data_IF_762200347942
#
_entry.id   IF_762200347942
#
_cell.length_a   1.000
_cell.length_b   1.000
_cell.length_c   1.000
_cell.angle_alpha   90.00
_cell.angle_beta   90.00
_cell.angle_gamma   90.00
#
_symmetry.space_group_name_H-M   'P 1'
#
loop_
_entity.id
_entity.type
_entity.pdbx_description
1 polymer ?
#
# COMPACT_ATOMS: atom_id res chain seq x y z
N UNK A 1 23.34 14.06 -106.52
CA UNK A 1 23.70 15.53 -105.23
C UNK A 1 24.42 14.70 -103.82
N UNK A 2 25.26 13.33 -104.11
CA UNK A 2 25.41 12.33 -102.69
C UNK A 2 26.90 11.19 -102.84
N UNK A 3 27.32 11.55 -104.17
CA UNK A 3 28.26 10.75 -104.23
C UNK A 3 29.46 11.06 -104.18
N UNK A 4 30.05 12.04 -102.67
CA UNK A 4 31.20 12.21 -102.22
C UNK A 4 31.14 11.98 -101.18
N UNK A 5 30.90 11.06 -100.05
CA UNK A 5 30.67 10.82 -99.25
C UNK A 5 32.07 9.65 -98.50
N UNK A 6 32.83 10.10 -97.88
CA UNK A 6 34.33 9.39 -97.67
C UNK A 6 33.81 8.09 -96.77
N UNK A 7 33.53 6.98 -96.66
CA UNK A 7 33.38 6.05 -95.80
C UNK A 7 34.25 5.59 -94.93
N UNK A 8 35.41 5.98 -95.37
CA UNK A 8 36.60 5.49 -94.12
C UNK A 8 36.76 6.77 -92.54
N UNK A 9 36.59 7.71 -93.23
CA UNK A 9 36.10 8.89 -92.22
C UNK A 9 35.50 8.31 -91.35
N UNK A 10 33.94 8.36 -91.97
CA UNK A 10 32.69 8.52 -90.92
C UNK A 10 32.72 7.08 -90.40
N UNK A 11 33.30 5.38 -90.37
CA UNK A 11 33.83 4.50 -89.51
C UNK A 11 35.12 5.51 -88.60
N UNK A 12 36.06 5.86 -88.40
CA UNK A 12 37.15 6.33 -87.65
C UNK A 12 36.17 7.20 -86.69
N UNK A 13 35.28 8.43 -87.08
CA UNK A 13 34.45 9.53 -86.01
C UNK A 13 33.61 8.36 -85.51
N UNK A 14 33.14 7.25 -86.27
CA UNK A 14 32.44 6.47 -85.47
C UNK A 14 32.95 5.76 -83.95
N UNK A 15 34.40 4.88 -84.69
CA UNK A 15 35.26 4.45 -83.84
C UNK A 15 35.49 5.31 -82.40
N UNK A 16 35.76 6.83 -82.79
CA UNK A 16 35.99 7.13 -81.18
C UNK A 16 34.75 7.46 -80.67
N UNK A 17 34.18 7.99 -81.28
CA UNK A 17 32.43 7.83 -80.57
C UNK A 17 32.51 6.80 -79.83
N UNK A 18 32.25 5.74 -80.55
CA UNK A 18 31.89 4.53 -79.36
C UNK A 18 32.82 4.47 -78.67
N UNK A 19 34.34 4.63 -78.32
CA UNK A 19 35.20 4.39 -77.06
C UNK A 19 35.02 5.80 -76.18
N UNK A 20 34.39 7.06 -76.49
CA UNK A 20 34.21 7.69 -75.42
C UNK A 20 32.63 6.94 -74.69
N UNK A 21 32.02 6.74 -75.14
CA UNK A 21 30.61 6.57 -74.79
C UNK A 21 30.67 5.55 -73.86
N UNK A 22 31.96 4.54 -73.95
CA UNK A 22 32.57 2.82 -73.74
C UNK A 22 33.33 3.47 -72.03
N UNK A 23 33.93 4.88 -72.18
CA UNK A 23 34.39 5.19 -71.11
C UNK A 23 33.71 6.06 -70.39
N UNK A 24 33.24 6.69 -70.89
CA UNK A 24 32.14 7.59 -70.50
C UNK A 24 30.84 6.61 -69.29
N UNK A 25 30.43 5.80 -70.23
CA UNK A 25 29.80 4.24 -69.52
C UNK A 25 30.19 3.81 -68.59
N UNK A 26 31.63 3.16 -68.45
CA UNK A 26 32.20 2.59 -67.31
C UNK A 26 32.42 3.73 -66.34
N UNK A 27 33.14 5.24 -66.45
CA UNK A 27 33.40 6.24 -65.30
C UNK A 27 31.60 6.19 -64.51
N UNK A 28 30.74 6.41 -65.54
CA UNK A 28 29.39 6.76 -64.63
C UNK A 28 29.19 5.33 -64.29
N UNK A 29 29.12 3.75 -64.44
CA UNK A 29 29.21 3.11 -63.46
C UNK A 29 29.77 2.97 -62.22
N UNK A 30 31.02 3.48 -62.32
CA UNK A 30 32.02 3.08 -60.76
C UNK A 30 31.60 4.42 -60.06
N UNK A 31 31.29 5.92 -61.00
CA UNK A 31 30.94 6.80 -59.70
C UNK A 31 29.10 6.37 -58.92
N UNK A 32 27.80 6.26 -60.06
CA UNK A 32 27.00 5.44 -60.12
C UNK A 32 27.44 4.20 -58.35
N UNK A 33 27.91 3.26 -58.50
CA UNK A 33 28.54 2.46 -57.75
C UNK A 33 28.96 2.69 -56.28
N UNK A 34 29.62 3.42 -56.46
CA UNK A 34 30.14 4.22 -55.35
C UNK A 34 29.25 5.14 -54.48
N UNK A 35 28.52 6.30 -55.07
CA UNK A 35 27.55 7.20 -54.90
C UNK A 35 26.24 6.01 -54.06
N UNK A 36 25.93 5.31 -54.54
CA UNK A 36 24.92 3.71 -53.75
C UNK A 36 25.43 3.23 -52.79
N UNK A 37 26.90 2.69 -52.92
CA UNK A 37 27.04 2.08 -51.64
C UNK A 37 27.61 3.22 -50.65
N UNK A 38 27.92 4.33 -50.93
CA UNK A 38 28.00 5.43 -49.65
C UNK A 38 26.67 5.69 -48.78
N UNK A 39 25.93 5.82 -49.74
CA UNK A 39 24.33 6.25 -49.61
C UNK A 39 23.56 4.91 -48.43
N UNK A 40 24.09 3.73 -48.98
CA UNK A 40 23.19 2.47 -48.24
C UNK A 40 23.89 2.57 -47.00
N UNK A 41 25.30 2.55 -46.84
CA UNK A 41 26.13 2.73 -45.82
C UNK A 41 26.14 3.85 -44.90
N UNK A 42 25.43 4.58 -44.87
CA UNK A 42 25.25 6.09 -44.42
C UNK A 42 23.52 6.09 -43.73
N UNK A 43 23.07 5.07 -44.80
CA UNK A 43 21.40 4.79 -43.98
C UNK A 43 21.87 3.74 -43.39
N UNK A 44 22.55 2.62 -43.28
CA UNK A 44 22.53 1.70 -42.68
C UNK A 44 23.33 1.89 -41.42
N UNK A 45 24.11 2.73 -40.98
CA UNK A 45 24.90 3.34 -39.62
C UNK A 45 23.71 4.41 -39.12
N UNK A 46 22.83 5.47 -39.78
CA UNK A 46 21.29 5.91 -39.23
C UNK A 46 20.63 4.68 -38.49
N UNK A 47 20.14 4.18 -39.32
CA UNK A 47 19.46 2.61 -38.71
C UNK A 47 19.81 1.97 -37.44
N UNK A 48 21.04 1.64 -37.38
CA UNK A 48 21.70 1.43 -36.33
C UNK A 48 21.96 2.53 -35.01
N UNK A 49 22.11 3.54 -35.24
CA UNK A 49 21.87 4.63 -34.30
C UNK A 49 20.88 4.53 -33.79
N UNK A 50 19.33 5.28 -34.61
CA UNK A 50 18.12 4.79 -34.24
C UNK A 50 17.87 3.90 -33.02
N UNK A 51 18.24 2.50 -33.83
CA UNK A 51 18.02 1.40 -33.35
C UNK A 51 18.53 1.32 -31.76
N UNK A 52 20.05 2.15 -32.02
CA UNK A 52 20.90 1.71 -30.60
C UNK A 52 19.69 2.34 -29.30
N UNK A 53 19.43 3.98 -30.00
CA UNK A 53 18.82 4.80 -28.87
C UNK A 53 17.43 4.24 -28.73
N UNK A 54 16.87 3.73 -29.16
CA UNK A 54 15.26 3.19 -28.92
C UNK A 54 15.73 2.17 -27.74
N UNK A 55 16.64 0.98 -28.42
CA UNK A 55 16.99 -0.14 -26.73
C UNK A 55 17.34 0.53 -25.67
N UNK A 56 18.09 1.90 -26.07
CA UNK A 56 19.18 2.19 -24.76
C UNK A 56 17.72 3.14 -23.77
N UNK A 57 17.16 3.58 -24.74
CA UNK A 57 16.17 4.56 -23.73
C UNK A 57 15.05 3.41 -23.07
N UNK A 58 14.60 2.36 -24.29
CA UNK A 58 13.66 1.28 -23.37
C UNK A 58 13.79 0.44 -22.52
N UNK A 59 15.28 0.27 -22.28
CA UNK A 59 16.24 -0.31 -21.47
C UNK A 59 16.20 0.36 -19.80
N UNK A 60 16.51 1.68 -20.19
CA UNK A 60 16.24 2.91 -19.25
C UNK A 60 14.61 3.21 -18.25
N UNK A 61 14.14 3.31 -19.24
CA UNK A 61 12.50 3.19 -18.72
C UNK A 61 12.12 1.58 -18.03
N UNK A 62 12.59 0.90 -18.63
CA UNK A 62 12.31 -0.72 -17.86
C UNK A 62 12.87 -0.66 -16.74
N UNK A 63 14.42 -0.25 -16.64
CA UNK A 63 15.35 -0.25 -14.89
C UNK A 63 14.22 0.46 -14.18
N UNK A 64 14.03 1.91 -14.47
CA UNK A 64 13.04 2.63 -14.02
C UNK A 64 12.08 2.14 -13.33
N UNK A 65 10.98 1.54 -14.04
CA UNK A 65 10.05 1.37 -13.82
C UNK A 65 9.85 -0.43 -12.91
N UNK A 66 11.22 -1.12 -13.08
CA UNK A 66 11.47 -2.43 -12.41
C UNK A 66 12.02 -1.86 -11.00
N UNK A 67 12.64 -0.67 -10.96
CA UNK A 67 13.40 -0.32 -9.15
C UNK A 67 12.19 0.68 -8.32
N UNK A 68 11.05 1.30 -9.33
CA UNK A 68 9.76 1.70 -8.97
C UNK A 68 9.13 0.92 -8.57
N UNK A 69 8.43 -0.29 -9.33
CA UNK A 69 7.93 -1.62 -8.35
C UNK A 69 8.35 -2.30 -7.28
N UNK A 70 9.96 -2.82 -7.03
CA UNK A 70 10.61 -3.01 -6.11
C UNK A 70 10.59 -1.98 -4.77
N UNK A 71 10.44 -0.86 -5.01
CA UNK A 71 10.58 0.02 -3.79
C UNK A 71 8.69 0.11 -3.25
N UNK A 72 8.28 -0.14 -4.23
CA UNK A 72 6.14 0.03 -4.14
C UNK A 72 6.45 -1.42 -3.36
N UNK A 73 6.98 -2.70 -3.55
CA UNK A 73 6.93 -4.09 -3.05
C UNK A 73 7.35 -3.82 -1.55
N UNK A 74 8.60 -3.78 -1.55
CA UNK A 74 9.32 -3.15 -0.24
C UNK A 74 8.42 -2.13 0.68
N UNK A 75 8.01 -1.28 0.58
CA UNK A 75 6.92 -0.20 1.53
C UNK A 75 5.89 -1.06 1.51
N UNK A 76 5.35 -2.29 0.95
CA UNK A 76 3.73 -3.25 1.16
C UNK A 76 4.31 -4.26 2.26
N UNK A 77 5.60 -4.51 2.05
CA UNK A 77 6.01 -5.61 2.61
C UNK A 77 6.43 -5.23 4.34
N UNK A 78 6.92 -3.78 4.11
CA UNK A 78 6.92 -3.26 5.22
C UNK A 78 5.54 -2.71 6.14
N UNK A 79 4.78 -1.69 5.47
CA UNK A 79 3.78 -1.49 6.17
C UNK A 79 2.23 -2.05 6.25
N UNK A 80 1.80 -2.42 5.55
CA UNK A 80 0.71 -3.13 5.21
C UNK A 80 0.76 -4.56 5.79
N UNK A 81 1.33 -5.46 5.73
CA UNK A 81 1.91 -6.63 6.18
C UNK A 81 1.65 -6.92 7.73
N UNK A 82 2.86 -5.54 8.32
CA UNK A 82 1.76 -5.49 9.65
C UNK A 82 0.84 -4.97 10.33
N UNK A 83 0.14 -4.21 9.31
CA UNK A 83 -1.26 -3.64 9.43
C UNK A 83 -2.25 -5.10 9.52
N UNK A 84 -2.11 -5.65 8.32
CA UNK A 84 -3.01 -7.19 8.15
C UNK A 84 -2.70 -7.59 9.17
N UNK A 85 -1.90 -7.99 9.83
CA UNK A 85 -1.72 -8.87 10.86
C UNK A 85 -2.02 -8.49 11.78
N UNK A 86 -2.06 -7.20 12.33
CA UNK A 86 -3.03 -6.12 13.79
C UNK A 86 -4.26 -6.24 13.43
N UNK A 87 -5.03 -6.04 12.15
CA UNK A 87 -6.06 -6.10 11.51
C UNK A 87 -6.81 -7.67 11.97
N UNK A 88 -5.94 -8.93 11.60
CA UNK A 88 -6.42 -9.72 11.41
C UNK A 88 -6.50 -10.36 13.21
N UNK A 89 -5.56 -9.58 14.17
CA UNK A 89 -5.47 -10.54 15.33
C UNK A 89 -6.63 -9.92 16.18
N UNK A 90 -7.12 -8.34 15.84
CA UNK A 90 -8.14 -7.93 16.30
C UNK A 90 -9.06 -8.23 16.16
N UNK A 91 -9.90 -8.70 14.72
CA UNK A 91 -10.21 -9.27 14.37
C UNK A 91 -11.17 -10.36 15.22
N UNK A 92 -9.92 -11.36 15.28
CA UNK A 92 -10.27 -12.48 15.83
C UNK A 92 -10.33 -12.48 17.60
N UNK A 93 -9.52 -11.43 18.02
CA UNK A 93 -9.89 -11.27 19.31
C UNK A 93 -11.69 -10.48 19.62
N UNK A 94 -12.28 -9.76 18.47
CA UNK A 94 -13.50 -9.40 18.94
C UNK A 94 -14.35 -10.76 18.81
N UNK A 95 -13.93 -11.43 17.50
CA UNK A 95 -14.78 -12.74 17.45
C UNK A 95 -14.53 -13.92 18.53
N UNK A 96 -13.65 -13.90 19.72
CA UNK A 96 -13.85 -14.41 20.44
C UNK A 96 -14.39 -13.96 21.63
N UNK A 97 -14.28 -12.42 22.22
CA UNK A 97 -15.11 -11.90 22.72
C UNK A 97 -16.77 -12.07 22.68
N UNK A 98 -17.34 -11.85 21.09
CA UNK A 98 -18.17 -11.89 20.60
C UNK A 98 -19.13 -13.06 20.02
N UNK A 99 -18.65 -13.99 19.75
CA UNK A 99 -18.85 -15.31 19.71
C UNK A 99 -18.90 -17.21 20.53
N UNK A 100 -17.52 -16.44 21.41
CA UNK A 100 -17.04 -17.73 21.99
C UNK A 100 -17.32 -17.36 23.38
N UNK A 101 -17.94 -16.25 24.06
CA UNK A 101 -17.95 -16.30 25.04
C UNK A 101 -16.95 -15.66 26.19
N UNK A 102 -15.88 -14.97 25.32
CA UNK A 102 -14.42 -14.58 26.35
C UNK A 102 -15.23 -13.36 26.88
N UNK A 103 -15.61 -12.38 26.21
CA UNK A 103 -16.29 -11.04 27.04
C UNK A 103 -16.52 -11.53 28.43
N UNK A 104 -16.52 -12.37 29.03
CA UNK A 104 -16.76 -13.04 30.25
C UNK A 104 -15.19 -12.52 30.75
N UNK A 105 -14.20 -13.06 30.67
CA UNK A 105 -13.05 -12.76 30.76
C UNK A 105 -12.86 -11.21 30.83
N UNK A 106 -13.69 -9.96 30.56
CA UNK A 106 -13.33 -8.33 30.36
C UNK A 106 -13.91 -7.86 31.56
N UNK A 107 -14.76 -8.99 32.49
CA UNK A 107 -15.24 -8.42 33.53
C UNK A 107 -14.36 -8.81 34.84
N UNK A 108 -13.94 -8.14 35.85
CA UNK A 108 -13.27 -7.99 36.92
C UNK A 108 -14.04 -9.53 38.36
N UNK A 109 -15.21 -9.99 37.59
CA UNK A 109 -15.64 -10.09 38.91
C UNK A 109 -15.17 -12.37 38.01
N UNK A 110 -14.50 -11.77 36.58
CA UNK A 110 -14.43 -13.31 36.02
C UNK A 110 -13.54 -14.06 37.04
N UNK A 111 -14.27 -15.50 37.46
CA UNK A 111 -13.37 -16.41 37.82
C UNK A 111 -13.30 -17.06 37.14
N UNK A 112 -11.76 -17.99 36.92
CA UNK A 112 -11.41 -18.65 36.10
C UNK A 112 -12.43 -20.01 35.62
N UNK A 113 -12.91 -20.53 34.79
CA UNK A 113 -13.25 -21.50 34.66
C UNK A 113 -13.23 -22.00 33.77
N UNK A 114 -12.73 -23.79 33.85
CA UNK A 114 -12.42 -24.64 33.03
C UNK A 114 -10.85 -24.30 32.82
N UNK A 115 -10.73 -25.32 31.82
CA UNK A 115 -9.34 -25.45 31.41
C UNK A 115 -8.03 -24.04 30.92
N UNK A 116 -9.13 -23.01 30.73
CA UNK A 116 -8.74 -21.72 30.02
C UNK A 116 -7.41 -21.03 31.12
N UNK A 117 -6.28 -20.86 30.59
CA UNK A 117 -5.14 -20.38 31.39
C UNK A 117 -4.65 -18.92 30.84
N UNK A 118 -6.24 -18.00 30.73
CA UNK A 118 -6.21 -16.53 31.43
C UNK A 118 -7.06 -16.07 32.30
N UNK A 119 -6.47 -15.08 33.14
CA UNK A 119 -7.21 -14.30 33.98
C UNK A 119 -7.67 -13.11 33.79
N UNK A 120 -8.55 -12.63 33.72
CA UNK A 120 -8.85 -10.83 33.75
C UNK A 120 -8.04 -10.32 33.30
N UNK A 121 -7.48 -10.03 33.80
CA UNK A 121 -5.59 -8.95 34.23
C UNK A 121 -4.70 -8.88 32.96
N UNK A 122 -4.95 -10.10 32.84
CA UNK A 122 -4.26 -11.05 31.36
C UNK A 122 -4.96 -10.49 29.64
N UNK A 123 -6.53 -11.00 30.21
CA UNK A 123 -6.66 -10.95 28.74
C UNK A 123 -7.33 -9.33 28.27
N UNK A 124 -7.60 -8.66 29.67
CA UNK A 124 -7.88 -7.15 29.33
C UNK A 124 -6.89 -6.28 29.07
N UNK A 125 -5.35 -6.96 29.49
CA UNK A 125 -4.29 -6.31 28.77
C UNK A 125 -4.11 -6.56 27.37
N UNK A 126 -4.16 -7.65 27.19
CA UNK A 126 -3.89 -8.54 25.61
C UNK A 126 -4.80 -7.69 24.98
N UNK A 127 -6.50 -7.89 25.30
CA UNK A 127 -7.26 -7.21 24.38
C UNK A 127 -6.82 -5.68 24.21
N UNK A 128 -6.71 -4.87 25.34
CA UNK A 128 -6.32 -3.25 25.23
C UNK A 128 -4.96 -2.88 24.19
N UNK A 129 -3.71 -4.14 24.21
CA UNK A 129 -2.82 -3.91 23.43
C UNK A 129 -2.90 -4.56 21.42
N UNK A 130 -3.68 -5.37 21.79
CA UNK A 130 -4.17 -5.81 20.31
C UNK A 130 -4.88 -4.46 19.69
N UNK A 131 -5.67 -3.68 20.14
CA UNK A 131 -6.28 -2.31 19.75
C UNK A 131 -5.00 -1.20 19.80
N UNK A 132 -4.31 -0.91 20.61
CA UNK A 132 -3.12 -0.05 20.43
C UNK A 132 -2.17 -0.73 19.32
N UNK A 133 -1.63 -1.65 19.31
CA UNK A 133 -1.21 -2.67 17.69
C UNK A 133 -1.88 -2.40 16.34
N UNK A 134 -3.01 -2.15 16.64
CA UNK A 134 -4.12 -1.27 15.04
C UNK A 134 -3.79 -0.51 14.78
N UNK A 135 -4.11 0.33 15.90
CA UNK A 135 -3.55 1.89 16.26
C UNK A 135 -2.18 2.60 15.71
N UNK A 136 -1.27 1.91 15.94
CA UNK A 136 0.20 2.02 15.44
C UNK A 136 0.38 1.74 14.13
N UNK A 137 -0.35 0.28 14.09
CA UNK A 137 0.33 0.46 12.22
C UNK A 137 -0.81 0.97 10.97
N UNK A 138 -2.14 1.36 11.82
CA UNK A 138 -3.02 2.09 10.94
C UNK A 138 -2.35 3.73 11.09
N UNK A 139 -1.99 4.53 11.95
CA UNK A 139 -1.18 5.43 11.80
C UNK A 139 0.23 5.61 11.21
N UNK A 140 1.03 4.55 11.58
CA UNK A 140 1.87 4.28 10.07
C UNK A 140 2.01 4.61 8.79
N UNK A 141 0.70 3.40 8.40
CA UNK A 141 -0.03 3.57 7.19
C UNK A 141 -0.36 4.92 6.76
N UNK A 142 -1.04 6.01 7.69
CA UNK A 142 -2.17 6.72 6.65
C UNK A 142 -0.64 7.68 7.29
N UNK A 143 0.28 8.18 7.85
CA UNK A 143 1.44 8.91 7.54
C UNK A 143 2.47 8.84 6.60
N UNK A 144 2.64 7.32 6.02
CA UNK A 144 3.39 6.75 4.94
C UNK A 144 3.00 6.14 3.63
N UNK A 145 1.38 6.48 3.47
CA UNK A 145 0.51 6.22 2.43
C UNK A 145 0.75 7.16 1.20
N UNK A 146 1.56 6.48 0.20
CA UNK A 146 1.92 7.09 -1.23
C UNK A 146 1.08 6.54 -2.26
N UNK A 147 1.02 7.53 -3.23
CA UNK A 147 0.85 6.76 -4.50
C UNK A 147 1.03 5.67 -5.11
N UNK A 148 2.33 5.73 -5.31
CA UNK A 148 3.01 4.29 -5.97
C UNK A 148 2.95 3.01 -5.16
N UNK A 149 1.99 2.99 -3.70
CA UNK A 149 2.17 2.29 -3.65
C UNK A 149 0.89 1.12 -3.78
N UNK A 150 -0.30 2.32 -4.04
CA UNK A 150 -1.68 2.33 -4.50
C UNK A 150 -2.20 2.33 -5.88
N UNK A 151 -1.59 3.06 -6.46
CA UNK A 151 -1.75 3.39 -8.30
C UNK A 151 -2.12 4.14 -8.43
N UNK A 152 -3.03 4.80 -7.78
CA UNK A 152 -3.77 5.95 -8.02
C UNK A 152 -4.30 6.49 -6.46
N UNK A 153 -4.78 7.99 -7.31
CA UNK A 153 -5.83 8.58 -6.02
C UNK A 153 -6.86 7.81 -5.07
N UNK A 154 -7.54 7.42 -5.82
CA UNK A 154 -8.95 6.79 -5.89
C UNK A 154 -8.82 5.38 -4.87
N UNK A 155 -7.75 4.97 -5.09
CA UNK A 155 -7.44 3.79 -4.43
C UNK A 155 -6.85 3.87 -3.03
N UNK A 156 -5.78 5.17 -3.08
CA UNK A 156 -5.43 5.91 -1.43
C UNK A 156 -6.55 6.13 -0.78
N UNK A 157 -7.55 6.99 -1.05
CA UNK A 157 -8.54 7.75 -0.90
C UNK A 157 -9.71 6.84 -0.23
N UNK A 158 -9.64 6.07 -0.94
CA UNK A 158 -10.62 4.65 -0.46
C UNK A 158 -10.00 3.66 0.60
N UNK A 159 -8.82 3.34 0.57
CA UNK A 159 -8.37 2.84 1.34
C UNK A 159 -8.10 3.31 3.02
N UNK A 160 -8.01 4.50 2.95
CA UNK A 160 -8.10 5.63 4.11
C UNK A 160 -9.55 5.53 4.60
N UNK A 161 -10.27 5.56 3.69
CA UNK A 161 -11.59 5.22 4.10
C UNK A 161 -11.98 4.38 4.98
N UNK A 162 -11.95 3.53 4.72
CA UNK A 162 -11.47 1.93 5.54
C UNK A 162 -11.23 2.20 7.05
N UNK A 163 -9.23 2.95 7.13
CA UNK A 163 -9.11 3.03 8.18
C UNK A 163 -10.03 4.40 8.92
N UNK A 164 -10.38 5.32 8.40
CA UNK A 164 -11.39 6.24 9.17
C UNK A 164 -12.91 5.67 9.39
N UNK A 165 -13.68 4.30 8.69
CA UNK A 165 -14.64 3.71 9.19
C UNK A 165 -14.35 2.81 9.96
N UNK A 166 -12.96 1.87 10.20
CA UNK A 166 -12.87 1.33 11.49
C UNK A 166 -12.93 2.40 12.92
N UNK A 167 -12.35 3.68 12.41
CA UNK A 167 -11.92 4.90 13.77
C UNK A 167 -13.10 5.27 14.22
N UNK A 168 -14.36 5.41 13.28
CA UNK A 168 -15.25 5.85 13.72
C UNK A 168 -16.48 5.00 14.58
N UNK A 169 -16.52 3.73 14.46
CA UNK A 169 -16.85 2.66 14.97
C UNK A 169 -16.52 3.28 16.78
N UNK A 170 -15.48 3.62 17.31
CA UNK A 170 -15.29 4.06 18.57
C UNK A 170 -15.17 5.22 18.76
N UNK A 171 -15.25 6.53 17.37
CA UNK A 171 -15.11 7.98 17.98
C UNK A 171 -17.04 8.52 17.62
N UNK A 172 -17.62 7.78 17.23
CA UNK A 172 -18.83 8.36 16.73
C UNK A 172 -19.72 8.32 18.00
N UNK A 173 -19.98 9.11 18.20
CA UNK A 173 -21.60 9.34 19.65
C UNK A 173 -22.37 10.25 19.26
N UNK A 174 -23.41 10.38 19.18
CA UNK A 174 -24.40 9.18 19.14
C UNK A 174 -24.05 8.53 18.16
N UNK A 175 -23.81 6.98 18.04
CA UNK A 175 -23.87 6.07 16.73
C UNK A 175 -25.69 6.56 16.50
N UNK A 176 -25.69 6.63 15.32
CA UNK A 176 -26.91 6.83 14.77
C UNK A 176 -27.85 5.17 15.26
N UNK A 177 -26.88 3.82 14.07
CA UNK A 177 -27.06 2.69 14.28
C UNK A 177 -27.85 2.33 15.85
N UNK A 178 -27.20 3.14 17.05
CA UNK A 178 -27.36 2.62 18.53
C UNK A 178 -28.45 3.22 19.15
N UNK A 179 -28.62 4.24 18.61
CA UNK A 179 -29.76 5.60 18.75
C UNK A 179 -31.33 4.79 18.73
N UNK A 180 -31.63 3.78 17.73
CA UNK A 180 -32.99 3.12 17.67
C UNK A 180 -32.88 1.98 18.27
N UNK A 181 -31.91 1.60 18.86
CA UNK A 181 -31.83 0.38 19.53
C UNK A 181 -31.25 0.36 21.18
N UNK A 182 -30.79 1.24 21.40
CA UNK A 182 -30.87 1.71 22.84
C UNK A 182 -31.26 3.71 23.10
N UNK A 183 -32.32 4.05 23.07
CA UNK A 183 -32.67 5.03 22.99
C UNK A 183 -31.86 5.72 24.58
N UNK A 184 -31.46 5.10 25.49
CA UNK A 184 -31.15 5.58 26.92
C UNK A 184 -29.45 4.67 27.03
N UNK A 185 -28.64 5.29 25.86
CA UNK A 185 -27.02 4.95 25.83
C UNK A 185 -26.91 5.38 25.81
N UNK A 186 -27.14 6.91 25.53
CA UNK A 186 -26.40 7.91 25.61
C UNK A 186 -26.65 8.55 27.26
N UNK A 187 -27.73 8.51 27.95
CA UNK A 187 -27.33 8.90 29.35
C UNK A 187 -26.82 7.99 30.17
N UNK A 188 -25.59 9.29 30.48
CA UNK A 188 -24.45 9.11 31.86
C UNK A 188 -25.18 8.01 32.95
N UNK A 189 -25.75 6.83 32.86
CA UNK A 189 -26.12 6.03 33.99
C UNK A 189 -25.27 6.06 34.82
N UNK A 190 -25.48 6.51 36.46
CA UNK A 190 -24.66 6.40 37.23
C UNK A 190 -24.15 5.07 37.55
N UNK A 191 -24.41 4.13 36.12
CA UNK A 191 -23.93 2.50 36.99
C UNK A 191 -23.13 2.62 35.20
N UNK A 192 -21.99 1.27 35.53
CA UNK A 192 -21.17 0.56 34.81
C UNK A 192 -21.70 0.09 33.09
N UNK A 193 -22.90 0.99 33.11
CA UNK A 193 -23.43 0.35 31.79
C UNK A 193 -23.22 1.71 30.41
N UNK A 194 -23.13 2.14 30.52
CA UNK A 194 -23.45 3.18 29.67
C UNK A 194 -22.46 3.18 28.07
N UNK A 195 -22.79 3.42 27.28
CA UNK A 195 -21.51 3.34 25.95
C UNK A 195 -20.33 4.48 26.19
N UNK A 196 -19.31 3.78 26.37
CA UNK A 196 -17.79 4.38 26.18
C UNK A 196 -17.52 4.66 24.57
N UNK A 197 -17.17 6.25 24.04
CA UNK A 197 -16.87 6.45 22.99
C UNK A 197 -14.94 6.15 23.89
N UNK A 198 -14.16 6.39 22.34
CA UNK A 198 -12.99 6.68 22.34
C UNK A 198 -13.07 7.72 21.07
N UNK A 199 -12.42 9.03 21.40
CA UNK A 199 -12.29 9.78 20.57
C UNK A 199 -11.32 9.74 19.46
N UNK A 200 -11.36 10.35 18.00
CA UNK A 200 -10.49 10.31 16.90
C UNK A 200 -8.93 10.29 17.37
N UNK A 201 -9.03 11.73 18.17
CA UNK A 201 -7.46 12.44 18.77
C UNK A 201 -6.82 11.09 19.92
N UNK A 202 -7.61 10.98 20.57
CA UNK A 202 -7.54 9.57 21.69
C UNK A 202 -6.74 8.55 20.99
N UNK A 203 -7.81 8.02 19.93
CA UNK A 203 -6.98 6.55 19.20
C UNK A 203 -5.66 7.00 18.53
N UNK A 204 -5.38 8.03 18.29
CA UNK A 204 -4.32 8.42 17.48
C UNK A 204 -3.46 8.67 18.35
N UNK A 205 -3.15 9.13 19.39
CA UNK A 205 -2.98 9.34 20.69
C UNK A 205 -1.86 7.89 21.06
N UNK A 206 -3.10 7.10 21.42
CA UNK A 206 -2.89 6.36 21.74
C UNK A 206 -1.86 5.36 20.64
N UNK A 207 -2.14 5.19 19.54
CA UNK A 207 -1.22 4.81 18.28
C UNK A 207 0.54 5.50 18.07
N UNK A 208 0.67 6.64 18.59
CA UNK A 208 1.67 7.48 18.62
C UNK A 208 2.31 7.22 19.90
N UNK A 209 1.81 6.66 20.98
CA UNK A 209 2.56 6.14 22.30
C UNK A 209 2.72 4.76 22.21
N UNK A 210 2.12 4.04 21.16
CA UNK A 210 2.26 2.19 21.06
C UNK A 210 3.51 2.86 19.93
N UNK A 211 4.05 3.33 18.78
CA UNK A 211 4.99 3.40 18.00
C UNK A 211 6.61 4.13 19.15
N UNK A 212 7.38 3.03 18.27
CA UNK A 212 9.26 2.92 18.79
C UNK A 212 9.83 2.82 17.11
N UNK A 213 11.19 2.97 17.50
CA UNK A 213 12.08 2.96 16.37
C UNK A 213 11.85 4.22 15.79
N UNK A 214 12.90 4.45 14.76
CA UNK A 214 13.28 5.52 13.73
C UNK A 214 11.88 5.81 12.86
N UNK A 215 12.00 7.05 12.07
CA UNK A 215 11.11 7.65 11.20
C UNK A 215 11.08 6.26 9.77
N UNK A 216 12.42 6.00 9.70
CA UNK A 216 12.72 4.97 8.24
C UNK A 216 12.37 3.49 8.89
N UNK A 217 12.31 2.96 10.10
CA UNK A 217 11.95 1.89 10.81
C UNK A 217 11.08 1.55 11.98
N UNK A 218 10.09 2.75 11.89
CA UNK A 218 8.95 2.29 12.92
C UNK A 218 8.43 0.91 12.76
N UNK A 219 8.63 1.14 14.23
CA UNK A 219 8.52 -0.10 14.72
C UNK A 219 7.38 -0.15 16.33
N UNK A 220 6.03 -1.15 15.93
CA UNK A 220 5.15 -1.07 17.31
C UNK A 220 5.97 -1.55 18.74
N UNK A 221 5.29 -1.38 19.92
CA UNK A 221 5.83 -1.86 21.06
C UNK A 221 5.27 -3.77 21.12
N UNK A 222 6.03 -4.30 21.68
CA UNK A 222 5.65 -5.67 21.92
C UNK A 222 5.09 -5.72 23.18
N UNK A 223 3.89 -6.80 23.37
CA UNK A 223 3.26 -6.86 24.46
C UNK A 223 3.87 -7.28 25.67
N UNK A 224 5.14 -7.35 25.91
CA UNK A 224 5.66 -7.35 27.13
C UNK A 224 6.54 -5.85 27.50
N UNK A 225 7.05 -4.93 26.50
CA UNK A 225 7.20 -3.46 26.30
C UNK A 225 5.90 -2.80 26.64
N UNK A 226 4.60 -3.52 26.47
CA UNK A 226 3.14 -2.40 26.42
C UNK A 226 3.09 -2.45 27.81
N UNK A 227 2.85 -4.09 28.69
CA UNK A 227 3.30 -4.57 30.37
C UNK A 227 3.71 -3.43 30.74
N UNK A 228 5.56 -3.23 30.51
CA UNK A 228 6.05 -2.88 31.52
C UNK A 228 5.48 -1.20 31.69
N UNK A 229 5.02 -0.83 30.50
CA UNK A 229 4.40 0.60 30.34
C UNK A 229 3.36 0.92 31.05
N UNK A 230 2.17 -0.37 31.00
CA UNK A 230 1.35 -0.19 31.44
C UNK A 230 0.69 -0.07 32.72
N UNK A 231 2.28 -1.36 33.20
CA UNK A 231 2.44 -1.05 35.10
C UNK A 231 2.96 -0.58 35.85
N UNK A 232 4.03 0.41 35.22
CA UNK A 232 4.77 0.99 35.77
C UNK A 232 4.21 2.28 36.40
N UNK A 233 3.78 2.82 35.52
CA UNK A 233 3.44 4.63 35.59
C UNK A 233 4.56 5.18 35.20
N UNK A 234 5.04 5.50 34.09
CA UNK A 234 6.21 5.97 34.25
C UNK A 234 6.07 7.59 35.12
N UNK A 235 7.32 7.88 35.97
CA UNK A 235 7.12 8.83 37.10
C UNK A 235 6.93 10.67 36.09
N UNK A 236 7.10 10.40 35.10
CA UNK A 236 7.59 11.99 34.24
C UNK A 236 6.40 11.82 32.82
N UNK A 237 5.73 11.15 32.32
CA UNK A 237 4.98 10.81 31.13
C UNK A 237 3.90 10.55 31.76
N UNK A 238 2.35 10.95 30.84
CA UNK A 238 1.21 10.12 31.14
C UNK A 238 1.36 8.84 30.71
N UNK A 239 0.68 8.48 32.08
CA UNK A 239 0.71 6.72 31.75
C UNK A 239 0.10 6.26 30.74
N UNK A 240 0.85 5.40 30.16
CA UNK A 240 0.47 4.54 28.93
C UNK A 240 -1.02 4.14 29.48
N UNK A 241 -1.49 3.53 30.93
CA UNK A 241 -2.63 3.59 31.59
C UNK A 241 -3.92 4.24 31.12
N UNK A 242 -3.49 5.70 31.86
CA UNK A 242 -4.12 6.40 31.59
C UNK A 242 -4.58 7.07 30.21
N UNK A 243 -3.48 7.00 28.96
CA UNK A 243 -3.94 7.14 27.58
C UNK A 243 -5.05 5.97 26.92
N UNK A 244 -4.82 5.35 27.78
CA UNK A 244 -5.91 3.62 27.06
C UNK A 244 -7.26 3.51 28.03
N UNK A 245 -7.07 4.08 29.38
CA UNK A 245 -8.18 3.97 30.17
C UNK A 245 -10.44 4.46 29.52
N UNK A 246 -10.05 5.53 28.39
CA UNK A 246 -11.21 5.53 27.29
C UNK A 246 -11.21 4.30 26.57
N UNK A 247 -10.20 2.89 26.16
CA UNK A 247 -10.43 2.45 25.92
C UNK A 247 -10.64 1.04 26.27
N UNK A 248 -9.90 1.01 27.78
CA UNK A 248 -10.32 0.34 28.68
C UNK A 248 -11.91 -0.19 29.00
N UNK A 249 -12.52 1.32 28.90
CA UNK A 249 -13.79 1.57 29.65
C UNK A 249 -14.60 0.88 28.37
N UNK A 250 -14.17 1.05 27.03
CA UNK A 250 -15.16 0.40 26.33
C UNK A 250 -15.10 -1.15 25.94
N UNK A 251 -13.65 -1.79 26.46
CA UNK A 251 -13.41 -3.16 26.48
C UNK A 251 -14.23 -4.05 27.56
N UNK A 252 -14.11 -3.13 28.73
CA UNK A 252 -14.29 -3.85 30.24
C UNK A 252 -15.83 -4.05 30.36
N UNK A 253 -16.34 -5.21 31.03
CA UNK A 253 -17.84 -5.37 31.22
C UNK A 253 -18.43 -5.05 29.80
N UNK A 254 -18.06 -5.76 29.09
CA UNK A 254 -19.19 -5.73 27.74
C UNK A 254 -20.04 -7.27 28.13
N UNK A 255 -21.31 -6.58 28.16
CA UNK A 255 -22.51 -7.95 27.94
C UNK A 255 -22.59 -7.91 26.16
N UNK A 256 -23.20 -8.91 26.22
CA UNK A 256 -24.29 -9.28 25.03
C UNK A 256 -25.64 -8.64 25.28
N UNK A 257 -26.25 -7.45 24.03
CA UNK A 257 -26.43 -7.39 23.53
C UNK A 257 -26.58 -5.62 23.74
N UNK A 258 -25.77 -4.79 24.48
CA UNK A 258 -25.42 -4.03 25.11
C UNK A 258 -24.80 -2.58 24.01
N UNK A 259 -24.80 -1.64 24.39
CA UNK A 259 -24.33 -0.42 23.23
C UNK A 259 -22.78 -0.80 23.14
N UNK A 260 -22.08 -1.21 23.87
CA UNK A 260 -20.68 -1.57 23.56
C UNK A 260 -20.35 -3.09 23.00
N UNK A 261 -21.33 -3.70 23.09
CA UNK A 261 -20.84 -4.67 22.33
C UNK A 261 -21.50 -4.54 20.83
N UNK A 262 -22.52 -3.89 20.40
CA UNK A 262 -23.15 -3.48 18.86
C UNK A 262 -21.57 -2.62 18.64
N UNK A 263 -20.85 -1.68 19.38
CA UNK A 263 -19.69 -0.96 18.76
C UNK A 263 -18.79 -1.87 18.35
N UNK A 264 -18.30 -2.80 19.56
CA UNK A 264 -17.44 -3.97 18.89
C UNK A 264 -17.78 -5.17 17.90
N UNK A 265 -19.29 -5.01 17.63
CA UNK A 265 -19.52 -5.74 16.65
C UNK A 265 -19.45 -4.57 15.57
N UNK A 266 -19.95 -3.65 14.90
CA UNK A 266 -20.01 -2.75 14.56
C UNK A 266 -18.25 -2.55 13.96
N UNK A 267 -17.06 -2.48 14.54
CA UNK A 267 -15.48 -2.71 14.41
C UNK A 267 -14.76 -3.64 14.14
N UNK A 268 -15.57 -4.87 14.23
CA UNK A 268 -15.30 -6.35 13.68
C UNK A 268 -16.11 -6.41 12.14
N UNK A 269 -16.83 -6.14 12.11
CA UNK A 269 -17.31 -5.95 10.46
C UNK A 269 -16.31 -4.70 9.52
N UNK A 270 -16.07 -3.22 10.24
CA UNK A 270 -15.39 -2.26 9.59
C UNK A 270 -14.09 -3.56 9.62
N UNK A 271 -13.47 -3.88 10.53
CA UNK A 271 -11.54 -4.39 10.05
C UNK A 271 -12.23 -5.66 9.21
N UNK A 272 -12.79 -6.46 8.81
CA UNK A 272 -13.25 -7.74 8.17
C UNK A 272 -13.17 -6.77 6.60
N UNK A 273 -13.88 -6.37 6.63
CA UNK A 273 -13.41 -5.01 5.02
C UNK A 273 -12.14 -4.17 4.94
N UNK A 274 -11.58 -3.81 6.24
CA UNK A 274 -9.95 -3.19 6.27
C UNK A 274 -8.98 -4.57 5.64
N UNK A 275 -9.45 -5.45 6.18
CA UNK A 275 -8.37 -6.69 5.94
C UNK A 275 -8.60 -7.24 4.43
N UNK A 276 -9.45 -7.58 3.82
CA UNK A 276 -10.10 -7.88 3.14
C UNK A 276 -9.23 -6.72 1.56
N UNK A 277 -8.97 -5.70 1.86
CA UNK A 277 -7.98 -4.87 1.20
C UNK A 277 -6.90 -4.50 1.59
N UNK A 278 -6.52 -5.09 2.82
CA UNK A 278 -5.09 -4.87 3.01
C UNK A 278 -4.84 -6.15 2.54
N UNK A 279 -5.52 -7.48 2.12
CA UNK A 279 -5.15 -8.58 1.37
C UNK A 279 -4.88 -8.56 -0.16
N UNK A 280 -5.97 -7.75 -0.55
CA UNK A 280 -5.95 -7.43 -1.95
C UNK A 280 -4.26 -6.72 -2.51
N UNK A 281 -4.12 -5.76 -1.95
CA UNK A 281 -3.07 -4.88 -1.88
C UNK A 281 -0.94 -5.33 -1.51
N UNK A 282 -1.84 -6.47 -0.83
CA UNK A 282 -0.66 -7.40 -0.41
C UNK A 282 -0.29 -8.34 -1.28
N UNK A 283 -1.54 -8.63 -2.09
CA UNK A 283 -1.19 -9.73 -2.85
C UNK A 283 -1.90 -9.19 -4.88
N UNK A 284 -2.02 -8.03 -4.38
CA UNK A 284 -1.62 -7.15 -6.00
C UNK A 284 -0.12 -7.51 -6.65
N UNK A 285 0.06 -8.68 -7.40
CA UNK A 285 1.32 -8.73 -8.14
C UNK A 285 1.44 -7.76 -8.97
N UNK A 286 3.12 -6.98 -8.95
CA UNK A 286 3.54 -5.76 -10.12
C UNK A 286 3.12 -5.96 -11.36
N UNK A 287 1.88 -6.67 -12.07
CA UNK A 287 1.30 -6.88 -13.15
C UNK A 287 -0.34 -6.16 -13.32
N UNK A 288 -0.69 -5.35 -13.92
CA UNK A 288 -0.83 -5.50 -15.90
C UNK A 288 -0.16 -3.48 -15.91
N UNK A 289 0.96 -3.40 -16.60
CA UNK A 289 0.75 -2.07 -17.17
C UNK A 289 1.80 -2.30 -18.78
#
# INVERSE_FOLDING_TARGET
MLSQLNWADLFAELGKAAVVLAVVGYFGKLVLEQYLKRNIQAYENELRRKSTQEFKELELRLTERVALAERARERRERWFVPLLGATRDLQERLANVLDKGAYSALSPSYVRQGDWSMNHRYFLASTVYLFGQYFCWSRIVENRLTLDVLGDAAARDGFLELIRKVRATLSTFPMADLKDRFPHAHQPAGGSGGDAQVFALQQRAMGEAMQTGSDDAPRCLTFVEFCRRWEKGAPDEDSVRDLFAPLEAVVSEVRPDGPRWSRLTLMRQALAELRSECERVAVARGGTA
#
